data_IF_430222431358
#
_entry.id   IF_430222431358
#
_cell.length_a   1.000
_cell.length_b   1.000
_cell.length_c   1.000
_cell.angle_alpha   90.00
_cell.angle_beta   90.00
_cell.angle_gamma   90.00
#
_symmetry.space_group_name_H-M   'P 1'
#
loop_
_entity.id
_entity.type
_entity.pdbx_description
1 polymer ?
#
# COMPACT_ATOMS: atom_id res chain seq x y z
N UNK A 1 2.41 1.22 -21.30
CA UNK A 1 1.07 0.00 -21.04
C UNK A 1 -0.06 0.56 -21.50
N UNK A 2 -1.07 -0.77 -21.70
CA UNK A 2 -1.78 -0.57 -22.54
C UNK A 2 -2.52 -1.80 -22.83
N UNK A 3 -4.26 -1.44 -23.59
CA UNK A 3 -4.73 -3.32 -23.76
C UNK A 3 -3.92 -3.72 -25.28
N UNK A 4 -3.27 -5.07 -25.14
CA UNK A 4 -3.20 -5.66 -26.36
C UNK A 4 -4.35 -6.24 -26.78
N UNK A 5 -4.43 -6.21 -28.28
CA UNK A 5 -5.16 -6.79 -29.21
C UNK A 5 -4.88 -8.46 -29.78
N UNK A 6 -5.56 -9.44 -29.55
CA UNK A 6 -5.17 -10.80 -29.43
C UNK A 6 -6.58 -12.10 -29.68
N UNK A 7 -6.32 -11.67 -31.04
CA UNK A 7 -7.57 -11.98 -31.68
C UNK A 7 -8.88 -11.45 -31.51
N UNK A 8 -9.75 -11.85 -31.07
CA UNK A 8 -11.07 -11.18 -30.79
C UNK A 8 -11.08 -10.29 -28.92
N UNK A 9 -9.85 -10.96 -28.15
CA UNK A 9 -9.53 -10.25 -27.00
C UNK A 9 -9.10 -9.16 -27.01
N UNK A 10 -9.01 -8.73 -25.96
CA UNK A 10 -8.27 -7.27 -25.39
C UNK A 10 -7.44 -7.75 -24.39
N UNK A 11 -6.34 -7.71 -23.89
CA UNK A 11 -5.76 -7.85 -23.02
C UNK A 11 -4.57 -7.29 -22.63
N UNK A 12 -4.85 -6.76 -20.90
CA UNK A 12 -4.22 -5.89 -20.20
C UNK A 12 -3.82 -6.73 -19.22
N UNK A 13 -2.07 -6.39 -19.10
CA UNK A 13 -1.47 -7.50 -17.86
C UNK A 13 -0.74 -6.04 -16.87
N UNK A 14 -0.73 -6.03 -15.86
CA UNK A 14 -0.26 -5.46 -15.01
C UNK A 14 0.40 -6.61 -14.04
N UNK A 15 1.42 -5.51 -12.65
CA UNK A 15 1.72 -6.75 -12.02
C UNK A 15 1.53 -5.80 -10.52
N UNK A 16 1.18 -6.98 -9.62
CA UNK A 16 0.74 -6.38 -7.65
C UNK A 16 1.72 -7.06 -7.19
N UNK A 17 2.19 -6.55 -5.91
CA UNK A 17 2.71 -7.37 -4.73
C UNK A 17 1.77 -7.65 -3.65
N UNK A 18 0.28 -7.33 -3.81
CA UNK A 18 -0.59 -7.96 -3.15
C UNK A 18 -0.91 -9.51 -2.71
N UNK A 19 -0.77 -10.53 -2.04
CA UNK A 19 -1.10 -11.82 -1.89
C UNK A 19 -2.39 -11.87 -2.19
N UNK A 20 -2.58 -13.30 -3.21
CA UNK A 20 -3.74 -13.00 -3.64
C UNK A 20 -5.07 -13.14 -3.16
N UNK A 21 -4.98 -13.70 -1.52
CA UNK A 21 -6.38 -13.11 -0.75
C UNK A 21 -6.88 -11.80 -1.06
N UNK A 22 -6.19 -10.94 -0.53
CA UNK A 22 -5.95 -9.58 -0.51
C UNK A 22 -6.48 -8.84 -1.97
N UNK A 23 -5.87 -9.18 -3.09
CA UNK A 23 -6.31 -9.05 -4.55
C UNK A 23 -7.88 -9.52 -4.75
N UNK A 24 -8.06 -10.40 -4.37
CA UNK A 24 -9.65 -11.21 -4.68
C UNK A 24 -10.60 -10.37 -3.64
N UNK A 25 -10.12 -9.93 -2.42
CA UNK A 25 -10.71 -8.83 -2.46
C UNK A 25 -11.46 -7.60 -2.68
N UNK A 26 -9.94 -6.58 -2.89
CA UNK A 26 -10.03 -5.38 -3.81
C UNK A 26 -10.09 -5.39 -5.48
N UNK A 27 -10.10 -6.73 -5.73
CA UNK A 27 -10.74 -6.77 -7.01
C UNK A 27 -12.58 -7.42 -7.22
N UNK A 28 -13.20 -7.97 -5.77
CA UNK A 28 -14.65 -7.85 -5.91
C UNK A 28 -15.24 -6.59 -5.61
N UNK A 29 -14.22 -5.96 -4.63
CA UNK A 29 -14.70 -4.69 -4.59
C UNK A 29 -14.72 -3.60 -5.59
N UNK A 30 -13.28 -3.68 -6.43
CA UNK A 30 -13.55 -3.01 -7.40
C UNK A 30 -14.33 -3.11 -8.80
N UNK A 31 -14.59 -4.72 -8.70
CA UNK A 31 -16.20 -5.13 -9.86
C UNK A 31 -17.32 -4.62 -9.15
N UNK A 32 -17.50 -4.17 -8.13
CA UNK A 32 -18.78 -3.72 -7.49
C UNK A 32 -19.05 -2.49 -8.42
N UNK A 33 -18.03 -1.34 -7.69
CA UNK A 33 -17.67 -0.37 -7.32
C UNK A 33 -17.23 0.38 -8.80
N UNK A 34 -16.90 0.01 -9.35
CA UNK A 34 -15.85 0.62 -10.45
C UNK A 34 -16.77 0.71 -11.82
N UNK A 35 -17.67 -0.50 -12.00
CA UNK A 35 -17.65 -0.65 -12.91
C UNK A 35 -19.54 -1.07 -13.02
N UNK A 36 -20.20 -0.21 -12.24
CA UNK A 36 -21.64 0.19 -11.76
C UNK A 36 -22.13 -0.13 -13.61
N UNK A 37 -23.12 -0.88 -13.47
CA UNK A 37 -24.22 -0.46 -15.15
C UNK A 37 -22.98 -1.70 -15.70
N UNK A 38 -22.47 -2.54 -15.82
CA UNK A 38 -21.16 -3.06 -16.53
C UNK A 38 -21.35 -4.68 -16.27
N UNK A 39 -21.29 -5.16 -14.69
CA UNK A 39 -21.27 -6.05 -14.39
C UNK A 39 -22.22 -6.12 -13.70
N UNK A 40 -22.99 -7.33 -13.81
CA UNK A 40 -23.92 -7.98 -13.58
C UNK A 40 -23.51 -8.87 -12.28
N UNK A 41 -22.98 -10.17 -12.32
CA UNK A 41 -22.01 -10.62 -11.84
C UNK A 41 -20.74 -11.23 -11.43
N UNK A 42 -19.97 -11.36 -10.91
CA UNK A 42 -18.40 -12.13 -10.77
C UNK A 42 -18.41 -13.00 -9.77
N UNK A 43 -17.44 -14.47 -10.18
CA UNK A 43 -17.18 -15.45 -9.48
C UNK A 43 -15.82 -16.29 -9.70
N UNK A 44 -15.42 -16.41 -8.49
CA UNK A 44 -14.06 -16.72 -8.55
C UNK A 44 -14.15 -18.42 -8.59
N UNK A 45 -13.17 -18.94 -9.74
CA UNK A 45 -12.58 -20.14 -9.55
C UNK A 45 -11.07 -20.27 -9.85
N UNK A 46 -10.73 -20.50 -8.27
CA UNK A 46 -9.62 -20.79 -8.11
C UNK A 46 -8.67 -19.44 -8.23
N UNK A 47 -7.91 -18.94 -9.25
CA UNK A 47 -7.08 -17.81 -9.01
C UNK A 47 -8.18 -16.71 -9.96
N UNK A 48 -8.61 -17.08 -10.73
CA UNK A 48 -9.81 -16.75 -11.94
C UNK A 48 -10.52 -16.06 -11.43
N UNK A 49 -11.00 -14.56 -11.47
CA UNK A 49 -12.22 -14.26 -11.55
C UNK A 49 -13.46 -14.12 -12.69
N UNK A 50 -14.38 -14.90 -13.01
CA UNK A 50 -14.90 -14.82 -14.61
C UNK A 50 -16.18 -13.57 -14.05
N UNK A 51 -16.43 -12.77 -15.07
CA UNK A 51 -16.78 -11.39 -14.67
C UNK A 51 -17.83 -11.25 -15.63
N UNK A 52 -19.50 -11.46 -15.87
CA UNK A 52 -20.67 -11.87 -16.21
C UNK A 52 -21.20 -10.43 -16.81
N UNK A 53 -21.51 -10.19 -17.77
CA UNK A 53 -22.20 -8.33 -18.53
C UNK A 53 -22.88 -8.66 -19.66
N UNK A 54 -24.06 -8.63 -20.27
CA UNK A 54 -24.64 -8.23 -21.25
C UNK A 54 -23.78 -7.70 -22.30
N UNK A 55 -23.42 -8.78 -23.37
CA UNK A 55 -22.20 -8.24 -24.41
C UNK A 55 -21.09 -8.44 -24.22
N UNK A 56 -20.32 -8.57 -23.09
CA UNK A 56 -19.29 -8.33 -22.46
C UNK A 56 -18.56 -9.53 -21.89
N UNK A 57 -17.90 -10.24 -22.18
CA UNK A 57 -16.89 -11.39 -21.74
C UNK A 57 -15.93 -10.84 -20.97
N UNK A 58 -15.50 -10.92 -19.70
CA UNK A 58 -14.60 -10.67 -19.28
C UNK A 58 -14.15 -12.01 -17.95
N UNK A 59 -12.38 -11.76 -17.66
CA UNK A 59 -12.08 -12.36 -16.72
C UNK A 59 -10.71 -11.99 -16.43
N UNK A 60 -10.35 -12.17 -14.93
CA UNK A 60 -9.21 -11.56 -14.23
C UNK A 60 -8.57 -12.92 -13.34
N UNK A 61 -7.35 -12.49 -14.07
CA UNK A 61 -6.52 -14.44 -13.50
C UNK A 61 -5.48 -13.65 -13.20
N UNK A 62 -4.93 -14.04 -11.51
CA UNK A 62 -3.45 -13.56 -10.93
C UNK A 62 -2.97 -15.08 -10.60
N UNK A 63 -1.91 -14.59 -11.15
CA UNK A 63 -0.38 -15.63 -11.35
C UNK A 63 0.88 -15.18 -10.56
N UNK A 64 0.82 -15.39 -9.78
CA UNK A 64 2.35 -15.11 -8.96
C UNK A 64 3.14 -13.66 -9.12
N UNK A 65 1.59 -12.84 -8.15
CA UNK A 65 1.70 -11.04 -8.75
C UNK A 65 1.56 -10.50 -10.38
N UNK A 66 1.35 -11.50 -11.08
CA UNK A 66 0.95 -11.34 -12.51
C UNK A 66 -0.49 -11.04 -12.42
N UNK A 67 -1.19 -10.02 -12.85
CA UNK A 67 -2.68 -10.11 -12.98
C UNK A 67 -2.70 -9.52 -14.80
N UNK A 68 -3.38 -10.39 -15.60
CA UNK A 68 -4.18 -10.99 -16.56
C UNK A 68 -5.64 -10.40 -16.72
N UNK A 69 -5.85 -9.18 -17.13
CA UNK A 69 -7.44 -9.25 -17.63
C UNK A 69 -7.56 -9.00 -19.04
N UNK A 70 -8.81 -9.60 -19.35
CA UNK A 70 -9.08 -10.17 -20.16
C UNK A 70 -10.38 -10.07 -20.22
N UNK A 71 -10.73 -8.94 -21.88
CA UNK A 71 -12.23 -8.65 -22.19
C UNK A 71 -12.48 -8.94 -23.85
N UNK A 72 -13.77 -9.67 -24.15
CA UNK A 72 -14.12 -9.20 -25.78
C UNK A 72 -15.58 -9.20 -25.32
N UNK A 73 -15.62 -8.24 -26.10
CA UNK A 73 -16.82 -7.11 -26.16
C UNK A 73 -17.76 -7.61 -27.69
N UNK A 74 -18.38 -8.46 -27.71
CA UNK A 74 -19.65 -9.15 -28.52
C UNK A 74 -20.39 -7.62 -28.58
N UNK A 75 -20.57 -6.44 -29.10
CA UNK A 75 -21.32 -5.79 -29.75
C UNK A 75 -20.83 -4.34 -30.60
N UNK A 76 -21.37 -3.97 -31.45
CA UNK A 76 -21.18 -3.64 -32.78
C UNK A 76 -20.28 -1.93 -32.51
N UNK A 77 -21.13 -1.34 -30.73
CA UNK A 77 -20.52 -0.08 -31.14
C UNK A 77 -19.59 0.31 -30.53
N UNK A 78 -18.59 0.66 -31.27
CA UNK A 78 -17.09 1.83 -31.51
C UNK A 78 -17.14 2.61 -30.27
N UNK A 79 -17.78 3.17 -30.13
CA UNK A 79 -18.46 4.55 -28.61
C UNK A 79 -17.97 3.76 -27.18
N UNK A 80 -19.06 2.89 -27.07
CA UNK A 80 -19.30 2.07 -25.78
C UNK A 80 -17.92 1.23 -25.68
N UNK A 81 -17.23 0.11 -26.40
CA UNK A 81 -15.61 -0.45 -26.54
C UNK A 81 -14.84 0.71 -25.53
N UNK A 82 -14.65 1.54 -26.07
CA UNK A 82 -13.20 2.47 -25.53
C UNK A 82 -13.83 2.95 -24.13
N UNK A 83 -14.85 3.75 -23.50
CA UNK A 83 -15.20 3.49 -22.38
C UNK A 83 -15.24 1.91 -21.40
N UNK A 84 -15.89 1.49 -21.85
CA UNK A 84 -15.57 -0.27 -21.17
C UNK A 84 -13.99 -0.33 -21.06
N UNK A 85 -12.84 -0.42 -21.76
CA UNK A 85 -12.08 -0.58 -22.26
C UNK A 85 -11.18 0.33 -20.84
N UNK A 86 -11.46 1.39 -20.93
CA UNK A 86 -10.87 2.56 -20.33
C UNK A 86 -11.10 2.33 -18.30
N UNK A 87 -12.66 1.85 -18.30
CA UNK A 87 -13.18 1.95 -17.08
C UNK A 87 -12.65 0.59 -16.32
N UNK A 88 -12.41 -0.49 -17.65
CA UNK A 88 -11.41 -1.93 -16.67
C UNK A 88 -10.67 -1.53 -16.39
N UNK A 89 -9.66 -0.90 -17.02
CA UNK A 89 -8.26 -0.55 -17.49
C UNK A 89 -8.17 0.29 -15.56
N UNK A 90 -9.04 1.56 -15.62
CA UNK A 90 -8.56 2.58 -14.29
C UNK A 90 -9.20 1.38 -13.03
N UNK A 91 -10.34 0.89 -13.25
CA UNK A 91 -10.49 -0.62 -12.23
C UNK A 91 -9.10 -1.64 -12.01
N UNK A 92 -8.17 -1.64 -13.07
CA UNK A 92 -7.52 -2.69 -12.67
C UNK A 92 -6.31 -2.43 -12.00
N UNK A 93 -6.11 -1.33 -12.56
CA UNK A 93 -5.01 -0.31 -12.17
C UNK A 93 -5.00 -0.15 -10.73
N UNK A 94 -6.22 0.48 -9.93
CA UNK A 94 -6.80 0.87 -8.62
C UNK A 94 -6.71 -0.54 -7.65
N UNK A 95 -7.32 -1.47 -8.34
CA UNK A 95 -7.06 -3.01 -7.86
C UNK A 95 -5.60 -3.28 -7.77
N UNK A 96 -5.23 -3.68 -8.91
CA UNK A 96 -3.61 -4.11 -8.60
C UNK A 96 -2.41 -3.35 -7.73
N UNK A 97 -3.56 -2.48 -6.94
CA UNK A 97 -2.53 -0.80 -6.10
C UNK A 97 -1.04 -0.99 -7.45
N UNK A 98 -1.77 -0.74 -8.44
CA UNK A 98 -0.71 -0.48 -9.46
C UNK A 98 -0.85 0.89 -8.51
N UNK A 99 0.70 0.98 -8.29
CA UNK A 99 1.11 2.28 -7.31
C UNK A 99 1.20 3.29 -7.82
N UNK A 100 -0.47 3.77 -8.53
CA UNK A 100 -0.23 4.85 -9.23
C UNK A 100 1.00 5.93 -8.91
N UNK A 101 1.89 6.22 -9.55
CA UNK A 101 2.69 7.32 -9.54
C UNK A 101 2.18 8.43 -8.81
N UNK A 102 0.67 8.35 -8.43
CA UNK A 102 -0.28 9.10 -8.00
C UNK A 102 -0.50 9.26 -6.38
N UNK A 103 -0.41 7.45 -6.02
CA UNK A 103 -1.01 7.58 -4.25
C UNK A 103 -0.12 7.78 -3.65
N UNK A 104 -0.32 9.34 -2.94
CA UNK A 104 0.64 9.82 -2.25
C UNK A 104 0.52 9.68 -0.90
N UNK A 105 -0.82 8.58 -0.38
CA UNK A 105 -0.24 8.41 1.14
C UNK A 105 0.76 7.53 1.62
N UNK A 106 0.82 8.13 2.84
CA UNK A 106 2.30 7.65 3.47
C UNK A 106 1.70 7.39 4.98
N UNK A 107 1.93 5.70 5.64
CA UNK A 107 1.42 5.75 6.91
C UNK A 107 2.79 6.31 7.56
N UNK A 108 2.66 6.42 9.01
CA UNK A 108 3.74 7.34 10.18
C UNK A 108 2.94 6.45 11.31
N UNK A 109 3.71 4.85 10.74
CA UNK A 109 3.75 4.14 12.71
C UNK A 109 4.95 4.89 13.76
N UNK A 110 4.41 5.38 14.85
CA UNK A 110 5.43 6.10 15.75
C UNK A 110 4.82 5.75 17.52
N UNK A 111 5.59 5.83 18.20
CA UNK A 111 5.45 5.63 19.64
C UNK A 111 4.96 7.00 19.87
N UNK A 112 5.69 7.18 21.45
CA UNK A 112 5.48 8.25 22.20
C UNK A 112 6.11 9.77 21.74
N UNK A 113 6.55 9.66 20.44
CA UNK A 113 7.33 11.09 20.42
C UNK A 113 6.50 12.12 19.66
N UNK A 114 5.80 13.13 19.93
CA UNK A 114 4.99 13.84 19.37
C UNK A 114 5.70 14.64 18.41
N UNK A 115 6.67 15.56 18.70
CA UNK A 115 7.57 16.24 18.47
C UNK A 115 8.56 15.79 16.81
N UNK A 116 8.93 14.18 16.95
CA UNK A 116 9.92 13.56 15.38
C UNK A 116 8.29 12.81 15.06
N UNK A 117 7.13 12.94 15.32
CA UNK A 117 6.31 12.49 14.75
C UNK A 117 5.65 13.61 13.42
N UNK A 118 5.16 15.00 14.30
CA UNK A 118 4.99 16.28 13.75
C UNK A 118 6.30 17.14 12.89
N UNK A 119 7.52 16.69 13.26
CA UNK A 119 8.64 16.96 11.56
C UNK A 119 8.66 16.20 10.90
N UNK A 120 8.26 14.44 10.86
CA UNK A 120 7.93 14.33 9.53
C UNK A 120 6.80 13.81 8.99
N UNK A 121 5.63 14.39 9.85
CA UNK A 121 4.65 14.78 9.00
C UNK A 121 4.66 16.26 8.14
N UNK A 122 4.98 17.23 8.56
CA UNK A 122 5.60 18.61 7.98
C UNK A 122 6.41 18.53 6.99
N UNK A 123 7.63 17.37 6.69
CA UNK A 123 7.96 17.29 6.16
C UNK A 123 7.98 16.44 4.80
N UNK A 124 7.11 15.24 5.00
CA UNK A 124 6.47 14.55 4.06
C UNK A 124 5.34 15.40 3.67
N UNK A 125 4.60 16.73 4.03
CA UNK A 125 3.55 17.28 3.63
C UNK A 125 4.62 18.57 2.60
N UNK A 126 5.60 18.87 3.34
CA UNK A 126 6.46 19.79 2.27
C UNK A 126 7.00 19.53 0.74
N UNK A 127 6.57 17.63 0.96
CA UNK A 127 7.10 17.13 -0.74
C UNK A 127 6.34 16.91 -1.51
N UNK A 128 4.79 17.58 -1.13
CA UNK A 128 3.18 17.32 -1.62
C UNK A 128 2.92 15.74 -1.18
N UNK A 129 3.07 15.00 -0.39
CA UNK A 129 2.90 13.43 0.34
C UNK A 129 1.32 13.95 1.00
N UNK A 130 0.88 12.63 1.29
CA UNK A 130 -0.33 12.80 2.29
C UNK A 130 -0.21 11.81 3.53
N UNK A 131 0.36 12.48 4.12
CA UNK A 131 1.03 11.67 5.68
C UNK A 131 -0.39 10.92 6.48
N UNK A 132 -0.59 10.06 6.87
CA UNK A 132 -1.60 9.14 7.40
C UNK A 132 -1.15 8.78 9.18
N UNK A 133 -1.18 9.07 9.94
CA UNK A 133 -1.58 8.85 11.18
C UNK A 133 -2.55 8.55 11.66
N UNK A 134 -2.33 6.74 12.85
CA UNK A 134 -3.84 6.67 13.07
C UNK A 134 -4.55 7.22 14.02
N UNK A 135 -4.10 7.67 14.91
CA UNK A 135 -4.29 8.73 15.85
C UNK A 135 -5.16 9.90 15.92
N UNK A 136 -4.45 10.14 14.18
CA UNK A 136 -5.60 11.23 13.50
C UNK A 136 -6.19 11.07 12.92
N UNK A 137 -7.19 9.60 12.73
CA UNK A 137 -8.21 9.13 11.71
C UNK A 137 -9.56 8.77 12.87
N UNK A 138 -10.24 8.89 11.70
CA UNK A 138 -11.73 9.06 12.17
C UNK A 138 -11.94 7.56 12.89
N UNK A 139 -12.16 6.87 13.93
CA UNK A 139 -12.30 5.58 14.25
C UNK A 139 -13.70 4.69 13.65
N UNK A 140 -14.43 5.09 12.97
CA UNK A 140 -15.72 4.86 12.04
C UNK A 140 -16.42 3.43 12.73
N UNK A 141 -16.32 3.51 14.28
CA UNK A 141 -16.57 2.20 14.99
C UNK A 141 -15.84 0.84 15.13
N UNK A 142 -14.52 1.18 14.71
CA UNK A 142 -13.97 0.01 14.45
C UNK A 142 -13.43 0.10 15.64
N UNK A 143 -12.85 -1.27 15.51
CA UNK A 143 -11.89 -1.31 16.51
C UNK A 143 -10.72 -1.25 16.39
N UNK A 144 -9.30 -1.36 17.06
CA UNK A 144 -7.82 -0.59 16.68
C UNK A 144 -7.47 -1.84 15.45
N UNK A 145 -7.33 -2.00 15.54
CA UNK A 145 -7.05 -3.07 14.59
C UNK A 145 -7.55 -2.91 13.11
N UNK A 146 -8.93 -2.89 12.88
CA UNK A 146 -9.93 -2.86 11.72
C UNK A 146 -9.26 -1.95 11.37
N UNK A 147 -9.26 -0.60 12.15
CA UNK A 147 -8.96 1.07 12.05
C UNK A 147 -7.59 1.14 11.39
N UNK A 148 -6.71 -0.04 11.59
CA UNK A 148 -5.29 0.04 11.37
C UNK A 148 -5.36 -0.47 10.04
N UNK A 149 -6.06 -1.66 9.83
CA UNK A 149 -5.50 -2.48 8.38
C UNK A 149 -6.18 -1.59 7.28
N UNK A 150 -7.52 -0.79 7.81
CA UNK A 150 -8.31 0.44 6.84
C UNK A 150 -7.35 1.56 6.41
N UNK A 151 -6.98 1.98 6.97
CA UNK A 151 -6.12 3.28 6.35
C UNK A 151 -4.68 3.04 6.02
N UNK A 152 -3.91 1.24 6.49
CA UNK A 152 -2.46 1.21 6.52
C UNK A 152 -2.48 0.88 4.71
N UNK A 153 -3.93 0.36 4.61
CA UNK A 153 -3.98 -0.44 3.14
C UNK A 153 -4.15 0.47 2.00
N UNK A 154 -4.81 1.81 2.68
CA UNK A 154 -4.90 2.84 2.02
C UNK A 154 -3.32 3.57 1.47
N UNK A 155 -2.40 3.23 1.99
CA UNK A 155 -1.22 3.65 1.90
C UNK A 155 -0.17 3.21 1.25
N UNK A 156 0.53 3.68 0.28
CA UNK A 156 1.92 3.46 -0.68
C UNK A 156 3.08 3.24 -0.10
N UNK A 157 3.43 3.72 0.99
CA UNK A 157 4.56 3.77 1.48
C UNK A 157 4.36 4.28 2.68
N UNK A 158 5.44 2.80 4.00
CA UNK A 158 5.35 3.50 5.49
C UNK A 158 6.95 3.70 6.25
N UNK A 159 6.95 4.87 6.59
CA UNK A 159 7.52 5.18 7.56
C UNK A 159 7.24 4.37 9.32
N UNK A 160 8.23 3.69 9.59
CA UNK A 160 8.18 3.53 10.52
C UNK A 160 9.26 4.48 12.06
N UNK A 161 8.67 5.49 12.77
CA UNK A 161 9.56 6.30 13.52
C UNK A 161 9.56 5.36 14.75
N UNK A 162 10.85 5.38 15.70
CA UNK A 162 11.38 4.43 16.49
C UNK A 162 12.14 5.56 17.44
N UNK A 163 11.75 5.73 18.86
CA UNK A 163 12.35 6.78 19.15
C UNK A 163 12.56 6.07 20.81
N UNK A 164 13.41 6.81 21.70
CA UNK A 164 13.74 6.28 23.25
C UNK A 164 12.96 6.44 23.73
N UNK A 165 11.76 7.23 24.16
CA UNK A 165 10.44 7.40 24.31
C UNK A 165 9.59 6.40 24.51
N UNK A 166 9.78 5.20 23.16
CA UNK A 166 8.97 4.49 22.77
C UNK A 166 9.42 3.44 23.88
N UNK A 167 10.01 3.84 24.97
CA UNK A 167 10.76 2.26 25.97
C UNK A 167 9.43 2.04 26.93
N UNK A 168 9.04 1.07 27.38
CA UNK A 168 8.52 0.19 28.37
C UNK A 168 9.77 0.76 29.58
N UNK A 169 9.34 1.66 30.38
CA UNK A 169 10.15 1.66 31.92
C UNK A 169 10.25 0.42 32.31
N UNK A 170 11.19 -0.59 32.20
CA UNK A 170 11.84 -1.78 32.74
C UNK A 170 12.76 -1.64 33.81
N UNK A 171 12.95 -1.31 35.11
CA UNK A 171 13.45 -1.22 36.16
C UNK A 171 14.86 -1.11 35.92
N UNK A 172 15.50 -0.47 36.90
CA UNK A 172 16.99 0.28 36.68
C UNK A 172 18.15 -1.17 37.22
N UNK A 173 17.57 -2.32 37.11
CA UNK A 173 18.81 -3.08 37.53
C UNK A 173 19.55 -4.07 36.89
N UNK A 174 19.29 -4.27 35.65
CA UNK A 174 20.26 -4.83 34.62
C UNK A 174 19.98 -4.25 33.50
N UNK A 175 21.38 -3.71 32.77
CA UNK A 175 21.64 -3.34 31.53
C UNK A 175 21.09 -3.60 30.68
N UNK A 176 19.89 -3.15 30.65
CA UNK A 176 18.57 -3.88 29.88
C UNK A 176 18.79 -2.57 28.60
N UNK A 177 19.29 -3.14 26.99
CA UNK A 177 19.27 -2.55 25.69
C UNK A 177 17.32 -1.99 25.62
N UNK A 178 17.23 -0.87 25.17
CA UNK A 178 16.12 -0.60 24.98
C UNK A 178 15.16 -0.72 23.94
N UNK A 179 14.27 -1.26 24.04
CA UNK A 179 13.30 -2.45 22.97
C UNK A 179 11.96 -1.32 22.23
N UNK A 180 11.90 -1.28 20.76
CA UNK A 180 10.84 -0.62 20.55
C UNK A 180 9.66 -1.37 21.09
N UNK A 181 8.79 -0.41 20.73
CA UNK A 181 6.95 -0.81 21.46
C UNK A 181 6.75 -2.10 20.51
N UNK A 182 5.94 -3.41 21.22
CA UNK A 182 5.78 -4.36 20.79
C UNK A 182 4.47 -3.90 19.40
N UNK A 183 3.48 -2.79 19.57
CA UNK A 183 2.69 -2.49 18.32
C UNK A 183 3.48 -2.11 17.57
N UNK A 184 4.75 -0.69 17.47
CA UNK A 184 5.90 -0.43 16.39
C UNK A 184 6.36 -1.85 15.89
N UNK A 185 6.67 -3.21 16.15
CA UNK A 185 7.23 -3.97 15.70
C UNK A 185 6.24 -5.22 15.16
N UNK A 186 4.80 -4.71 15.55
CA UNK A 186 3.85 -5.85 15.01
C UNK A 186 3.10 -4.68 13.70
N UNK A 187 3.68 -3.59 13.40
CA UNK A 187 2.91 -2.69 12.48
C UNK A 187 3.81 -2.60 11.38
N UNK A 188 5.31 -2.87 12.02
CA UNK A 188 6.42 -2.62 11.09
C UNK A 188 6.42 -4.24 10.20
N UNK A 189 5.96 -5.30 10.86
CA UNK A 189 5.78 -7.24 10.04
C UNK A 189 4.83 -6.32 9.35
N UNK A 190 3.71 -5.58 9.62
CA UNK A 190 2.19 -6.06 8.58
C UNK A 190 2.58 -4.77 7.32
N UNK A 191 3.34 -4.04 7.27
CA UNK A 191 3.76 -3.23 6.31
C UNK A 191 4.86 -3.82 5.59
N UNK A 192 5.73 -4.49 5.63
CA UNK A 192 6.59 -5.14 5.23
C UNK A 192 6.37 -6.57 4.50
N UNK A 193 5.51 -7.16 5.33
CA UNK A 193 4.20 -8.52 3.86
C UNK A 193 3.44 -7.80 3.05
N UNK A 194 2.49 -6.43 3.58
CA UNK A 194 1.99 -5.56 2.71
C UNK A 194 2.15 -4.64 1.52
N UNK A 195 3.04 -4.38 2.14
CA UNK A 195 3.74 -3.28 0.86
C UNK A 195 5.35 -3.57 0.56
N UNK A 196 6.13 -4.84 1.03
CA UNK A 196 7.21 -5.07 0.23
C UNK A 196 8.51 -3.74 1.11
N UNK A 197 9.75 -4.44 1.14
CA UNK A 197 10.70 -4.14 2.42
C UNK A 197 10.98 -2.84 1.38
N UNK A 198 10.87 -2.54 0.52
CA UNK A 198 11.60 -1.32 -0.21
C UNK A 198 10.89 -0.49 0.11
N UNK A 199 9.41 -0.22 0.45
CA UNK A 199 8.29 0.79 0.81
C UNK A 199 8.33 1.02 2.04
N UNK A 200 9.29 0.24 2.48
CA UNK A 200 9.13 0.49 4.25
C UNK A 200 10.62 0.78 4.61
N UNK A 201 11.17 2.29 5.47
CA UNK A 201 11.60 2.87 6.08
C UNK A 201 11.81 2.83 7.65
N UNK A 202 12.18 2.65 8.01
CA UNK A 202 12.67 2.75 9.48
C UNK A 202 13.91 3.96 10.01
N UNK A 203 12.93 4.73 10.71
CA UNK A 203 13.35 5.83 11.30
C UNK A 203 13.75 5.63 12.43
N UNK A 204 15.12 5.73 13.08
CA UNK A 204 15.62 5.34 14.38
C UNK A 204 16.72 6.57 15.16
N UNK A 205 16.52 6.56 16.54
CA UNK A 205 17.10 7.76 17.20
C UNK A 205 17.79 7.08 18.77
N UNK A 206 18.89 6.97 18.60
CA UNK A 206 20.05 6.51 19.45
C UNK A 206 19.87 5.00 19.17
N UNK A 207 20.42 4.06 19.94
CA UNK A 207 20.77 2.68 20.31
C UNK A 207 19.94 1.95 20.60
N UNK A 208 18.62 2.15 19.50
CA UNK A 208 17.67 1.32 19.54
C UNK A 208 18.30 -0.35 19.37
N UNK A 209 17.44 -1.33 19.98
CA UNK A 209 17.46 -2.89 19.50
C UNK A 209 16.90 -2.93 18.78
N UNK A 210 17.02 -3.14 17.70
CA UNK A 210 16.44 -3.29 16.17
C UNK A 210 16.55 -4.86 16.27
N UNK A 211 15.08 -5.51 15.62
CA UNK A 211 15.24 -7.04 15.71
C UNK A 211 16.31 -7.59 14.33
N UNK A 212 17.20 -8.75 14.95
CA UNK A 212 18.46 -9.24 14.06
C UNK A 212 18.13 -9.76 12.70
N UNK A 213 16.53 -10.05 12.83
CA UNK A 213 16.21 -10.56 11.75
C UNK A 213 15.41 -9.97 10.81
N UNK A 214 15.23 -8.28 10.73
CA UNK A 214 14.51 -7.66 9.78
C UNK A 214 15.72 -7.09 8.57
N UNK A 215 16.35 -8.01 8.46
CA UNK A 215 17.35 -7.66 7.38
C UNK A 215 16.47 -7.49 5.36
N UNK A 216 17.51 -6.45 5.00
CA UNK A 216 16.46 -6.16 3.79
C UNK A 216 15.66 -4.96 3.85
N UNK A 217 15.10 -4.10 5.25
CA UNK A 217 14.63 -3.02 5.16
C UNK A 217 15.78 -1.54 5.66
N UNK A 218 15.43 -0.21 4.68
CA UNK A 218 16.15 0.61 4.79
C UNK A 218 16.18 0.88 6.38
N UNK A 219 17.56 1.48 7.53
CA UNK A 219 17.39 2.05 8.69
C UNK A 219 18.09 3.55 8.43
N UNK A 220 17.50 4.86 8.76
CA UNK A 220 18.05 6.26 8.77
C UNK A 220 18.04 6.46 10.46
N UNK A 221 19.51 6.59 10.84
CA UNK A 221 19.71 6.88 11.68
C UNK A 221 19.81 8.65 12.09
N UNK A 222 18.81 9.28 12.76
CA UNK A 222 19.21 10.60 12.81
C UNK A 222 19.44 10.80 14.39
N UNK A 223 19.93 12.17 15.12
CA UNK A 223 20.34 12.46 16.07
C UNK A 223 19.22 13.31 17.19
N UNK A 224 19.18 14.63 16.41
CA UNK A 224 18.44 15.68 17.09
C UNK A 224 16.87 15.57 16.46
N UNK A 225 16.92 15.79 14.53
CA UNK A 225 15.94 16.36 13.89
C UNK A 225 15.75 15.19 12.39
N UNK A 226 14.58 15.21 12.07
CA UNK A 226 14.60 14.15 11.24
C UNK A 226 15.12 14.31 9.21
N UNK A 227 14.98 16.11 10.29
CA UNK A 227 15.54 17.09 8.95
C UNK A 227 17.24 16.65 8.53
N UNK A 228 17.99 16.35 9.49
CA UNK A 228 18.92 15.52 9.34
C UNK A 228 19.14 14.63 8.34
N UNK A 229 18.34 13.86 8.31
CA UNK A 229 18.10 12.75 6.92
C UNK A 229 17.22 13.17 5.93
N UNK A 230 16.96 14.32 6.13
CA UNK A 230 15.82 14.79 5.26
C UNK A 230 16.26 14.25 3.39
N UNK A 231 17.67 14.27 3.04
CA UNK A 231 17.92 14.22 1.58
C UNK A 231 17.74 12.22 1.27
N UNK A 232 17.93 11.75 2.71
CA UNK A 232 18.41 10.35 2.40
C UNK A 232 16.73 9.69 2.17
N UNK A 233 16.00 10.48 3.03
CA UNK A 233 14.68 10.29 2.86
C UNK A 233 13.85 10.63 1.95
N UNK A 234 14.22 11.68 0.93
CA UNK A 234 13.94 11.85 -0.57
C UNK A 234 14.60 10.68 -1.46
N UNK A 235 15.71 10.82 -1.64
CA UNK A 235 16.32 9.56 -2.48
C UNK A 235 15.44 8.54 -2.35
N UNK A 236 15.03 8.07 -0.91
CA UNK A 236 13.96 6.74 -0.86
C UNK A 236 13.02 6.79 -1.99
N UNK A 237 12.14 7.86 -1.45
CA UNK A 237 10.81 8.61 -2.01
C UNK A 237 11.20 8.37 -3.53
N UNK A 238 11.83 8.88 -4.62
CA UNK A 238 12.60 9.16 -6.14
C UNK A 238 12.48 7.57 -6.02
N UNK A 239 13.24 6.55 -5.83
CA UNK A 239 13.87 5.45 -5.62
C UNK A 239 12.86 4.48 -6.52
N UNK A 240 11.60 4.71 -5.43
CA UNK A 240 10.16 4.22 -5.37
C UNK A 240 9.00 5.22 -6.10
N UNK A 241 9.74 6.17 -7.14
CA UNK A 241 8.56 7.17 -7.80
C UNK A 241 7.46 7.86 -7.17
N UNK A 242 7.58 8.39 -5.47
CA UNK A 242 6.58 8.73 -5.30
C UNK A 242 6.73 10.42 -5.02
N UNK A 243 8.06 10.98 -5.58
CA UNK A 243 8.08 12.20 -5.70
C UNK A 243 9.37 11.99 -6.59
N UNK A 244 9.65 13.41 -7.59
CA UNK A 244 10.32 13.59 -8.75
C UNK A 244 11.42 13.78 -8.84
#
# INVERSE_FOLDING_TARGET
MGWELQGEDYILRERTRKPFERFKVDASRGLREGLQGFVTTHEWKGTTCEVHSPGVASSITFDHGEVVCKVRINFPASFLKGKILSDVEATTLDVCGALSSGNKQIFIVHGHSPEKRLELKDFLTSLGLEPVILDEQDDRGLTIIEKFEYYATACSFAFILMTPDDLTAMTKETGSRQRARQNVIMELGWFMAYLGRERVVILYKDVLEIPSDIHGVVYLEFKNSIYEISERIRQRLKGVGLIS
#
